data_IF_592421580139
#
_entry.id   IF_592421580139
#
_cell.length_a   1.000
_cell.length_b   1.000
_cell.length_c   1.000
_cell.angle_alpha   90.00
_cell.angle_beta   90.00
_cell.angle_gamma   90.00
#
_symmetry.space_group_name_H-M   'P 1'
#
loop_
_entity.id
_entity.type
_entity.pdbx_description
1 polymer ?
#
# COMPACT_ATOMS: atom_id res chain seq x y z
N UNK A 1 -4.52 2.49 15.74
CA UNK A 1 -4.70 1.90 14.58
C UNK A 1 -3.28 1.72 14.11
N UNK A 2 -2.91 0.59 13.16
CA UNK A 2 -1.89 0.39 12.70
C UNK A 2 -1.79 0.32 11.31
N UNK A 3 -1.77 1.51 10.99
CA UNK A 3 -2.17 2.48 9.45
C UNK A 3 -0.46 1.53 9.17
N UNK A 4 1.03 1.85 9.33
CA UNK A 4 2.06 1.71 8.95
C UNK A 4 2.19 0.66 8.69
N UNK A 5 1.85 -0.56 9.56
CA UNK A 5 2.25 -1.99 9.72
C UNK A 5 0.96 -2.76 8.30
N UNK A 6 -0.19 -2.22 8.53
CA UNK A 6 -1.09 -2.78 7.33
C UNK A 6 -0.94 -2.12 6.00
N UNK A 7 -0.32 -0.96 5.25
CA UNK A 7 0.00 -0.58 4.62
C UNK A 7 1.80 -1.17 4.03
N UNK A 8 2.87 -1.27 5.04
CA UNK A 8 3.82 -2.38 4.63
C UNK A 8 3.69 -3.80 4.50
N UNK A 9 2.38 -4.53 5.65
CA UNK A 9 1.67 -5.95 4.66
C UNK A 9 1.62 -5.91 3.28
N UNK A 10 0.85 -4.61 2.62
CA UNK A 10 0.60 -4.55 1.29
C UNK A 10 1.78 -5.16 0.46
N UNK A 11 2.95 -3.67 0.88
CA UNK A 11 4.06 -3.87 0.19
C UNK A 11 4.86 -5.32 0.38
N UNK A 12 4.71 -6.12 1.22
CA UNK A 12 5.35 -7.19 1.53
C UNK A 12 5.22 -8.35 0.68
N UNK A 13 3.20 -8.47 0.61
CA UNK A 13 2.55 -9.42 -0.21
C UNK A 13 2.90 -8.73 -1.82
N UNK A 14 2.99 -7.34 -1.99
CA UNK A 14 3.30 -7.14 -3.35
C UNK A 14 4.61 -7.48 -3.99
N UNK A 15 5.77 -7.45 -2.98
CA UNK A 15 6.92 -8.30 -3.01
C UNK A 15 7.43 -9.94 -3.51
N UNK A 16 6.59 -10.22 -2.54
CA UNK A 16 5.88 -11.64 -2.79
C UNK A 16 5.48 -12.02 -4.10
N UNK A 17 4.46 -11.45 -4.93
CA UNK A 17 4.11 -11.53 -5.73
C UNK A 17 2.54 -12.40 -5.53
N UNK A 18 2.70 -12.05 -4.07
CA UNK A 18 1.08 -12.99 -3.94
C UNK A 18 -0.32 -12.34 -4.13
N UNK A 19 -0.56 -12.28 -4.86
CA UNK A 19 -1.79 -11.25 -5.89
C UNK A 19 -3.16 -11.31 -4.93
N UNK A 20 -3.08 -13.38 -5.20
CA UNK A 20 -4.43 -13.79 -4.62
C UNK A 20 -4.39 -13.54 -2.73
N UNK A 21 -3.41 -12.81 -1.67
CA UNK A 21 -3.10 -12.66 -0.90
C UNK A 21 -3.86 -11.25 -0.39
N UNK A 22 -3.31 -10.12 -1.82
CA UNK A 22 -3.84 -8.79 -1.75
C UNK A 22 -5.27 -9.11 -2.25
N UNK A 23 -5.67 -9.22 -2.80
CA UNK A 23 -7.24 -9.40 -3.31
C UNK A 23 -7.78 -9.80 -2.08
N UNK A 24 -7.34 -10.90 -1.10
CA UNK A 24 -8.46 -11.31 0.10
C UNK A 24 -8.17 -10.46 0.98
N UNK A 25 -6.94 -9.69 1.19
CA UNK A 25 -6.77 -8.88 2.19
C UNK A 25 -7.64 -7.25 2.11
N UNK A 26 -8.08 -7.31 1.04
CA UNK A 26 -9.01 -5.97 0.05
C UNK A 26 -9.98 -6.09 -0.45
N UNK A 27 -10.43 -7.42 0.33
CA UNK A 27 -11.88 -7.89 -0.19
C UNK A 27 -12.85 -7.25 0.15
N UNK A 28 -12.84 -5.90 0.83
CA UNK A 28 -13.95 -5.14 1.10
C UNK A 28 -14.16 -4.25 0.74
N UNK A 29 -13.48 -3.92 -0.20
CA UNK A 29 -12.82 -2.24 -1.24
C UNK A 29 -13.71 -2.77 -2.10
N UNK A 30 -14.44 -1.58 -2.77
CA UNK A 30 -15.41 -1.66 -3.87
C UNK A 30 -14.44 -2.02 -5.17
N UNK A 31 -13.26 -1.37 -5.27
CA UNK A 31 -12.38 -1.24 -6.34
C UNK A 31 -11.23 -1.83 -5.98
N UNK A 32 -10.19 -2.83 -6.76
CA UNK A 32 -8.85 -3.32 -6.01
C UNK A 32 -8.13 -3.21 -7.56
N UNK A 33 -6.93 -2.65 -7.05
CA UNK A 33 -6.01 -2.27 -8.51
C UNK A 33 -5.79 -3.95 -8.59
N UNK A 34 -5.58 -3.68 -10.27
CA UNK A 34 -4.78 -4.82 -10.98
C UNK A 34 -3.29 -5.00 -10.29
N UNK A 35 -2.98 -5.64 -9.43
CA UNK A 35 -1.34 -5.57 -9.13
C UNK A 35 -1.38 -6.61 -10.18
N UNK A 36 -1.08 -7.79 -10.68
CA UNK A 36 -0.80 -8.50 -11.54
C UNK A 36 -0.33 -7.73 -12.82
N UNK A 37 -0.99 -6.79 -13.36
CA UNK A 37 -1.01 -6.19 -14.33
C UNK A 37 0.33 -5.09 -13.99
N UNK A 38 -0.08 -4.67 -12.72
CA UNK A 38 1.13 -3.64 -12.09
C UNK A 38 2.10 -4.37 -11.76
N UNK A 39 2.38 -5.32 -11.33
CA UNK A 39 3.65 -6.00 -11.18
C UNK A 39 4.51 -6.35 -12.33
N UNK A 40 3.71 -6.76 -13.43
CA UNK A 40 4.50 -6.72 -14.71
C UNK A 40 4.82 -5.43 -15.31
N UNK A 41 4.44 -4.50 -15.08
CA UNK A 41 4.68 -2.60 -15.34
C UNK A 41 6.21 -2.80 -14.39
N UNK A 42 6.20 -2.82 -12.94
CA UNK A 42 7.39 -2.72 -12.22
C UNK A 42 8.43 -3.69 -13.23
N UNK A 43 8.13 -4.75 -12.83
CA UNK A 43 9.60 -5.58 -13.03
C UNK A 43 9.98 -5.72 -14.83
N UNK A 44 9.43 -5.32 -15.45
CA UNK A 44 9.65 -4.49 -16.82
C UNK A 44 11.09 -3.66 -16.89
N UNK A 45 10.86 -2.32 -15.34
CA UNK A 45 11.91 -1.55 -15.20
C UNK A 45 12.89 -1.97 -14.32
N UNK A 46 12.38 -2.92 -13.23
CA UNK A 46 13.36 -2.88 -11.89
C UNK A 46 13.40 -4.28 -11.68
N UNK A 47 13.97 -5.08 -11.13
CA UNK A 47 14.44 -6.28 -11.01
C UNK A 47 14.49 -6.97 -9.34
N UNK A 48 14.32 -5.77 -8.44
CA UNK A 48 13.39 -6.21 -7.23
C UNK A 48 13.01 -5.11 -6.14
N UNK A 49 11.71 -5.87 -5.34
CA UNK A 49 11.27 -5.03 -4.16
C UNK A 49 11.97 -5.08 -3.23
N UNK A 50 12.40 -3.94 -2.65
CA UNK A 50 13.13 -3.96 -1.13
C UNK A 50 12.12 -4.05 -0.31
N UNK A 51 12.19 -4.81 0.62
CA UNK A 51 10.90 -5.07 1.84
C UNK A 51 11.45 -5.03 2.98
N UNK A 52 12.64 -4.63 3.39
CA UNK A 52 13.57 -5.30 4.14
C UNK A 52 12.91 -3.75 5.33
N UNK A 53 14.27 -3.49 6.68
CA UNK A 53 13.93 -2.58 7.00
C UNK A 53 14.16 -1.05 6.47
N UNK A 54 14.73 -0.75 6.18
CA UNK A 54 15.21 0.42 5.11
C UNK A 54 13.90 1.01 4.54
N UNK A 55 13.08 -0.24 4.10
CA UNK A 55 12.23 0.21 3.01
C UNK A 55 10.51 0.43 3.69
N UNK A 56 10.61 0.52 5.91
CA UNK A 56 9.53 0.36 6.34
C UNK A 56 10.08 2.35 7.12
N UNK A 57 11.36 2.85 6.80
CA UNK A 57 11.50 3.89 7.27
C UNK A 57 10.49 5.01 7.07
N UNK A 58 10.36 6.19 7.25
CA UNK A 58 9.55 7.25 7.35
C UNK A 58 10.01 8.28 6.21
N UNK A 59 11.45 7.77 5.16
CA UNK A 59 10.96 8.19 4.12
C UNK A 59 10.18 7.83 3.06
N UNK A 60 9.99 6.43 3.43
CA UNK A 60 8.42 5.67 2.33
C UNK A 60 7.41 5.80 2.88
N UNK A 61 6.69 6.26 3.95
CA UNK A 61 5.73 6.65 4.12
C UNK A 61 5.29 8.18 4.75
N UNK A 62 3.73 8.61 4.04
CA UNK A 62 3.59 9.54 4.53
C UNK A 62 1.76 9.65 4.92
N UNK A 63 1.77 9.99 6.27
CA UNK A 63 0.50 9.74 6.68
C UNK A 63 0.04 11.57 6.74
N UNK A 64 -1.48 11.83 6.55
CA UNK A 64 -2.21 13.26 6.23
C UNK A 64 -2.41 13.42 7.11
N UNK A 65 -3.90 13.78 7.71
CA UNK A 65 -5.25 14.31 8.27
C UNK A 65 -5.82 15.14 7.29
N UNK A 66 -6.95 14.77 7.22
CA UNK A 66 -7.98 15.12 6.61
C UNK A 66 -9.37 15.84 7.40
N UNK A 67 -10.16 16.86 6.92
CA UNK A 67 -11.08 17.51 7.87
C UNK A 67 -12.44 16.42 7.98
N UNK A 68 -12.62 15.32 7.52
CA UNK A 68 -13.59 14.07 7.78
C UNK A 68 -12.66 12.83 8.65
N UNK A 69 -13.36 12.09 9.36
CA UNK A 69 -12.86 11.36 10.01
C UNK A 69 -12.04 9.71 9.05
N UNK A 70 -10.64 10.75 8.22
CA UNK A 70 -10.00 9.73 7.42
C UNK A 70 -8.69 10.35 7.21
N UNK A 71 -7.92 9.07 6.97
CA UNK A 71 -6.33 10.04 6.88
C UNK A 71 -5.90 9.37 5.36
N UNK A 72 -5.35 10.31 5.18
CA UNK A 72 -4.16 9.98 3.55
C UNK A 72 -3.23 9.57 3.72
N UNK A 73 -2.73 8.39 2.94
CA UNK A 73 -1.70 7.35 3.23
C UNK A 73 -1.28 7.40 1.99
N UNK A 74 0.46 7.46 1.88
CA UNK A 74 1.14 7.30 0.58
C UNK A 74 2.23 6.29 1.46
N UNK A 75 2.53 5.01 0.95
CA UNK A 75 3.57 4.00 0.68
C UNK A 75 4.30 3.82 -0.29
N UNK A 76 5.57 4.64 -0.10
CA UNK A 76 6.31 4.51 -1.36
C UNK A 76 7.06 3.02 -1.22
N UNK A 77 6.97 2.44 -2.48
CA UNK A 77 8.27 1.51 -2.55
C UNK A 77 9.01 1.61 -2.96
N UNK A 78 10.54 1.06 -2.01
CA UNK A 78 11.68 1.13 -2.59
C UNK A 78 12.25 0.29 -3.47
N UNK A 79 12.49 1.02 -4.66
CA UNK A 79 13.56 0.15 -5.66
C UNK A 79 14.52 0.32 -5.31
N UNK A 80 15.38 -0.32 -6.54
CA UNK A 80 16.64 -0.64 -6.24
C UNK A 80 17.40 0.64 -6.48
N UNK A 81 16.16 1.49 -8.18
CA UNK A 81 17.69 2.21 -8.38
C UNK A 81 17.16 3.90 -7.43
N UNK A 82 16.08 3.53 -6.64
CA UNK A 82 16.25 4.98 -5.96
C UNK A 82 15.08 5.91 -6.27
N UNK A 83 14.42 5.32 -7.24
CA UNK A 83 13.64 6.40 -8.20
C UNK A 83 12.35 6.78 -7.53
N UNK A 84 11.97 6.05 -6.68
CA UNK A 84 10.58 6.44 -5.65
C UNK A 84 9.15 6.20 -6.97
N UNK A 85 9.37 5.77 -8.08
CA UNK A 85 7.99 5.59 -8.96
C UNK A 85 6.90 5.33 -8.57
N UNK A 86 7.01 4.53 -7.70
CA UNK A 86 5.82 3.37 -7.74
C UNK A 86 5.61 3.53 -6.14
N UNK A 87 3.70 4.03 -6.13
CA UNK A 87 3.68 4.13 -4.58
C UNK A 87 2.08 3.97 -4.64
N UNK A 88 2.12 3.25 -3.17
CA UNK A 88 0.18 2.89 -2.79
C UNK A 88 -0.27 3.89 -2.14
N UNK A 89 -1.12 4.49 -2.56
CA UNK A 89 -2.03 5.51 -1.97
C UNK A 89 -3.10 5.24 -1.91
N UNK A 90 -3.68 5.79 -0.41
CA UNK A 90 -4.79 5.08 0.07
C UNK A 90 -6.05 6.38 1.36
N UNK A 91 -7.07 6.67 1.31
CA UNK A 91 -7.49 6.61 2.30
C UNK A 91 -7.99 6.11 3.31
N UNK A 92 -7.49 5.70 4.79
CA UNK A 92 -7.86 4.93 5.72
C UNK A 92 -9.27 5.55 6.03
N UNK A 93 -10.35 4.79 6.29
CA UNK A 93 -11.69 5.25 6.86
C UNK A 93 -11.67 5.33 8.09
N UNK A 94 -11.52 5.77 8.87
CA UNK A 94 -11.73 5.88 10.71
C UNK A 94 -12.62 5.24 11.21
N UNK A 95 -13.98 5.38 10.93
CA UNK A 95 -15.21 4.65 11.80
C UNK A 95 -15.47 3.28 11.55
N UNK A 96 -14.63 3.20 9.63
CA UNK A 96 -15.32 1.70 9.29
C UNK A 96 -14.03 1.04 10.09
N UNK A 97 -12.92 1.73 10.23
CA UNK A 97 -11.57 0.78 10.80
C UNK A 97 -11.78 0.66 12.76
N UNK A 98 -12.69 1.90 13.09
CA UNK A 98 -12.71 1.27 14.20
C UNK A 98 -14.16 0.44 14.49
N UNK A 99 -15.51 0.71 13.44
CA UNK A 99 -16.04 -0.89 13.77
C UNK A 99 -15.84 -2.17 13.72
N UNK A 100 -14.35 -1.96 12.68
CA UNK A 100 -14.25 -3.75 12.15
C UNK A 100 -13.38 -4.10 12.91
N UNK A 101 -12.22 -3.00 13.88
CA UNK A 101 -11.55 -3.69 15.01
C UNK A 101 -10.11 -3.64 13.94
N UNK A 102 -9.75 -3.11 12.77
CA UNK A 102 -8.61 -3.06 11.85
C UNK A 102 -9.12 -2.21 11.18
N UNK A 103 -7.39 -2.00 10.63
CA UNK A 103 -7.55 -1.00 9.35
C UNK A 103 -8.40 -0.96 8.67
N UNK A 104 -9.20 0.11 7.60
CA UNK A 104 -10.41 -0.30 6.46
C UNK A 104 -10.28 0.99 5.90
N UNK A 105 -9.33 0.79 4.29
CA UNK A 105 -9.29 1.92 3.34
C UNK A 105 -10.89 2.11 2.48
N UNK A 106 -10.89 3.53 2.25
CA UNK A 106 -12.15 3.32 1.68
C UNK A 106 -11.96 3.61 0.06
N UNK A 107 -10.32 3.49 0.16
CA UNK A 107 -10.32 3.71 -2.14
C UNK A 107 -8.28 2.86 -1.66
N UNK A 108 -7.54 2.54 -2.58
CA UNK A 108 -6.68 1.94 -2.79
C UNK A 108 -6.27 2.44 -4.21
N UNK A 109 -5.20 2.91 -4.55
CA UNK A 109 -4.81 2.85 -6.05
C UNK A 109 -3.17 2.77 -5.87
N UNK A 110 -2.01 2.47 -7.32
CA UNK A 110 -0.90 2.70 -7.16
C UNK A 110 -0.61 3.82 -8.28
N UNK A 111 0.13 4.65 -8.00
CA UNK A 111 0.62 5.63 -8.37
C UNK A 111 2.50 5.01 -9.29
N UNK A 112 2.02 5.36 -10.73
CA UNK A 112 3.52 5.00 -10.93
C UNK A 112 3.50 6.26 -12.35
#
# INVERSE_FOLDING_TARGET
IMVRNYMFRLVQLFALEKEDRLAELLDYLDEVPDFGAILDDYFDEYDDIDSGPEARGPEFFRLGDTDSRAWSVRQIIKDPDGDHAYQFVATVDLDASDEAGEVRLSDLRVEY
#
